data_IF_640072575678
#
_entry.id   IF_640072575678
#
_cell.length_a   1.000
_cell.length_b   1.000
_cell.length_c   1.000
_cell.angle_alpha   90.00
_cell.angle_beta   90.00
_cell.angle_gamma   90.00
#
_symmetry.space_group_name_H-M   'P 1'
#
loop_
_entity.id
_entity.type
_entity.pdbx_description
1 polymer ?
#
# COMPACT_ATOMS: atom_id res chain seq x y z
N UNK A 1 -11.53 -3.77 -19.83
CA UNK A 1 -11.88 -5.01 -19.42
C UNK A 1 -11.33 -6.14 -19.50
N UNK A 2 -10.85 -6.82 -18.41
CA UNK A 2 -9.91 -8.35 -18.42
C UNK A 2 -10.55 -9.18 -18.95
N UNK A 3 -10.79 -9.53 -19.22
CA UNK A 3 -11.37 -11.09 -20.13
C UNK A 3 -11.46 -12.20 -18.97
N UNK A 4 -12.78 -13.01 -18.91
CA UNK A 4 -12.75 -13.46 -17.36
C UNK A 4 -11.58 -14.81 -17.50
N UNK A 5 -11.17 -15.13 -18.72
CA UNK A 5 -10.03 -15.72 -18.45
C UNK A 5 -8.85 -15.57 -17.76
N UNK A 6 -8.68 -13.89 -17.59
CA UNK A 6 -7.50 -13.35 -17.06
C UNK A 6 -7.77 -13.67 -15.40
N UNK A 7 -9.08 -13.48 -15.19
CA UNK A 7 -9.71 -13.42 -13.78
C UNK A 7 -9.51 -14.58 -13.83
N UNK A 8 -9.36 -15.97 -13.59
CA UNK A 8 -9.33 -17.14 -13.20
C UNK A 8 -7.81 -17.52 -12.68
N UNK A 9 -7.46 -16.83 -13.56
CA UNK A 9 -5.95 -17.23 -13.59
C UNK A 9 -5.16 -15.83 -12.74
N UNK A 10 -5.48 -14.65 -12.44
CA UNK A 10 -4.72 -13.71 -11.45
C UNK A 10 -5.29 -13.79 -10.02
N UNK A 11 -6.91 -14.56 -10.05
CA UNK A 11 -7.19 -14.99 -8.87
C UNK A 11 -6.16 -16.16 -8.28
N UNK A 12 -5.48 -16.75 -9.09
CA UNK A 12 -5.02 -18.41 -8.52
C UNK A 12 -3.75 -18.13 -8.15
N UNK A 13 -3.12 -17.08 -9.26
CA UNK A 13 -2.12 -16.60 -8.75
C UNK A 13 -1.54 -15.63 -7.39
N UNK A 14 -3.05 -14.79 -7.65
CA UNK A 14 -2.76 -13.71 -6.29
C UNK A 14 -3.32 -14.93 -4.83
N UNK A 15 -4.03 -16.21 -4.79
CA UNK A 15 -4.19 -17.34 -3.68
C UNK A 15 -2.80 -17.27 -3.49
N UNK A 16 -1.93 -17.77 -4.60
CA UNK A 16 -0.86 -18.72 -4.13
C UNK A 16 0.29 -17.51 -3.56
N UNK A 17 0.23 -16.40 -3.97
CA UNK A 17 1.43 -15.84 -3.24
C UNK A 17 1.09 -15.41 -2.17
N UNK A 18 -0.31 -14.99 -1.90
CA UNK A 18 -0.97 -15.04 -0.25
C UNK A 18 -0.50 -16.23 0.53
N UNK A 19 -0.10 -17.16 0.01
CA UNK A 19 0.67 -18.23 1.16
C UNK A 19 1.77 -17.81 1.60
N UNK A 20 3.08 -17.26 0.84
CA UNK A 20 4.08 -16.95 1.26
C UNK A 20 4.05 -15.35 1.69
N UNK A 21 3.18 -14.54 1.45
CA UNK A 21 3.32 -12.79 2.11
C UNK A 21 2.54 -12.97 3.05
N UNK A 22 2.69 -12.60 4.63
CA UNK A 22 1.84 -12.35 5.86
C UNK A 22 0.81 -11.51 5.18
N UNK A 23 -0.55 -11.47 5.78
CA UNK A 23 -1.38 -10.09 5.15
C UNK A 23 -1.54 -9.64 6.08
N UNK A 24 -0.96 -8.62 7.10
CA UNK A 24 -1.08 -7.45 8.16
C UNK A 24 -2.46 -6.87 7.82
N UNK A 25 -3.26 -6.98 9.31
CA UNK A 25 -4.48 -6.38 9.50
C UNK A 25 -4.96 -5.22 9.40
N UNK A 26 -5.44 -4.34 8.95
CA UNK A 26 -5.27 -2.34 8.64
C UNK A 26 -6.57 -2.70 10.22
N UNK A 27 -5.62 -2.69 11.43
CA UNK A 27 -6.37 -2.49 12.50
C UNK A 27 -6.93 -0.50 12.53
N UNK A 28 -7.50 -0.58 14.13
CA UNK A 28 -7.27 0.70 15.19
C UNK A 28 -6.26 1.76 14.74
N UNK A 29 -5.29 0.84 14.87
CA UNK A 29 -3.55 2.01 15.17
C UNK A 29 -3.44 2.53 13.76
N UNK A 30 -3.23 1.94 12.77
CA UNK A 30 -3.49 2.18 11.38
C UNK A 30 -4.47 3.62 10.69
N UNK A 31 -5.36 2.77 11.28
CA UNK A 31 -6.71 3.52 11.00
C UNK A 31 -6.18 5.42 11.46
N UNK A 32 -5.68 5.30 12.76
CA UNK A 32 -5.50 6.42 13.17
C UNK A 32 -4.27 7.17 13.06
N UNK A 33 -3.05 6.64 12.58
CA UNK A 33 -2.34 7.02 11.69
C UNK A 33 -2.47 7.87 10.09
N UNK A 34 -3.68 7.25 9.78
CA UNK A 34 -4.19 7.54 8.56
C UNK A 34 -4.53 8.60 8.73
N UNK A 35 -5.56 8.91 9.81
CA UNK A 35 -6.40 10.54 9.83
C UNK A 35 -5.32 11.17 9.30
N UNK A 36 -3.96 11.34 10.19
CA UNK A 36 -2.61 12.23 10.44
C UNK A 36 -2.38 12.50 8.83
N UNK A 37 -1.83 11.06 8.55
CA UNK A 37 -1.20 11.22 6.92
C UNK A 37 -2.51 11.99 6.31
N UNK A 38 -3.61 11.51 6.62
CA UNK A 38 -4.79 12.47 5.24
C UNK A 38 -5.04 13.68 5.62
N UNK A 39 -4.78 14.54 6.83
CA UNK A 39 -4.51 15.82 7.29
C UNK A 39 -3.14 16.18 6.79
N UNK A 40 -2.17 15.98 6.66
CA UNK A 40 -0.75 16.32 6.08
C UNK A 40 -1.11 16.05 4.63
N UNK A 41 -1.55 15.56 3.88
CA UNK A 41 -1.74 15.25 2.61
C UNK A 41 -2.69 15.75 1.58
N UNK A 42 -3.49 16.73 2.71
CA UNK A 42 -5.23 17.42 2.09
C UNK A 42 -4.97 17.26 0.86
N UNK A 43 -4.05 18.63 0.01
CA UNK A 43 -4.17 18.95 -1.12
C UNK A 43 -3.83 17.59 -2.07
N UNK A 44 -3.16 16.62 -1.80
CA UNK A 44 -2.99 15.84 -2.66
C UNK A 44 -4.27 14.90 -2.90
N UNK A 45 -5.16 15.44 -3.88
CA UNK A 45 -6.27 14.06 -4.48
C UNK A 45 -6.09 12.89 -5.07
N UNK A 46 -4.60 12.36 -5.12
CA UNK A 46 -4.09 11.19 -5.45
C UNK A 46 -4.51 9.96 -4.63
N UNK A 47 -4.46 9.27 -5.25
CA UNK A 47 -4.60 7.80 -4.78
C UNK A 47 -5.26 7.85 -3.65
N UNK A 48 -6.46 7.00 -3.04
CA UNK A 48 -7.20 7.12 -1.48
C UNK A 48 -6.95 6.04 -1.34
N UNK A 49 -5.95 4.75 -1.74
CA UNK A 49 -5.25 3.56 -1.19
C UNK A 49 -4.09 3.71 -1.54
N UNK A 50 -3.01 4.62 -1.96
CA UNK A 50 -1.80 5.35 -1.13
C UNK A 50 -1.83 5.53 -0.03
N UNK A 51 -2.81 6.42 -0.10
CA UNK A 51 -2.77 6.90 1.44
C UNK A 51 -3.30 5.52 3.05
N UNK A 52 -4.23 4.77 2.65
CA UNK A 52 -4.24 3.80 2.93
C UNK A 52 -2.98 2.78 3.56
N UNK A 53 -1.94 2.42 2.08
CA UNK A 53 -0.43 1.36 2.12
C UNK A 53 0.15 2.73 2.99
N UNK A 54 0.36 4.19 2.72
CA UNK A 54 1.20 4.49 3.30
C UNK A 54 1.14 4.68 5.22
N UNK A 55 0.19 4.95 5.59
CA UNK A 55 -0.56 5.16 6.41
C UNK A 55 -0.30 3.24 7.32
N UNK A 56 -0.38 2.64 6.88
CA UNK A 56 -0.36 1.20 7.49
C UNK A 56 1.18 0.67 7.53
N UNK A 57 1.91 1.24 6.13
CA UNK A 57 3.49 0.65 6.74
C UNK A 57 3.72 1.85 8.16
N UNK A 58 3.67 3.12 8.24
CA UNK A 58 4.01 3.74 9.19
C UNK A 58 3.69 3.08 10.45
N UNK A 59 2.44 2.99 10.25
CA UNK A 59 1.63 2.33 11.74
C UNK A 59 2.72 0.94 12.27
N UNK A 60 2.80 0.05 11.21
CA UNK A 60 4.14 -0.95 11.25
C UNK A 60 4.95 -0.95 11.18
N UNK A 61 6.04 0.50 11.20
CA UNK A 61 7.14 0.44 11.25
C UNK A 61 8.30 -0.26 10.37
N UNK A 62 7.21 -0.52 9.00
CA UNK A 62 8.14 -1.10 8.22
C UNK A 62 8.54 0.19 6.75
N UNK A 63 8.78 -0.83 5.97
CA UNK A 63 9.21 -0.41 4.52
C UNK A 63 8.46 -0.35 3.57
N UNK A 64 8.13 0.50 2.79
CA UNK A 64 7.20 0.15 1.62
C UNK A 64 7.77 0.32 0.48
N UNK A 65 7.97 -1.13 0.03
CA UNK A 65 8.16 -1.49 -1.22
C UNK A 65 7.62 -1.06 -2.57
N UNK A 66 7.74 -0.47 -3.29
CA UNK A 66 7.00 0.00 -4.39
C UNK A 66 8.00 0.17 -5.68
N UNK A 67 6.99 -0.22 -7.01
CA UNK A 67 7.56 0.17 -8.19
C UNK A 67 6.87 1.83 -8.53
N UNK A 68 6.48 2.65 -8.24
CA UNK A 68 6.41 4.25 -7.87
C UNK A 68 6.74 5.02 -6.99
N UNK A 69 7.79 5.23 -6.80
CA UNK A 69 8.71 5.63 -5.16
C UNK A 69 8.02 7.06 -5.33
N UNK A 70 7.50 7.74 -6.61
CA UNK A 70 7.63 9.08 -6.23
C UNK A 70 5.95 9.50 -6.16
N UNK A 71 5.40 8.58 -6.02
CA UNK A 71 3.49 8.49 -5.22
C UNK A 71 3.73 8.90 -3.78
N UNK A 72 4.90 7.91 -2.79
CA UNK A 72 5.02 7.48 -1.50
C UNK A 72 6.27 8.60 -1.20
N UNK A 73 7.37 9.34 -1.67
CA UNK A 73 7.90 10.03 -1.04
C UNK A 73 7.27 11.47 -0.09
N UNK A 74 6.47 11.90 -0.40
CA UNK A 74 5.74 13.01 0.49
C UNK A 74 5.31 12.44 1.60
N UNK A 75 5.01 11.37 1.75
CA UNK A 75 4.82 10.49 3.07
C UNK A 75 6.01 10.78 4.38
N UNK A 76 5.88 11.87 5.16
CA UNK A 76 7.10 11.96 6.14
C UNK A 76 7.02 10.73 7.02
N UNK A 77 8.42 9.76 7.41
CA UNK A 77 8.58 8.98 7.99
C UNK A 77 8.54 7.63 7.26
N UNK A 78 7.98 7.92 6.20
CA UNK A 78 7.99 6.63 5.26
C UNK A 78 9.01 6.13 4.81
N UNK A 79 9.16 4.98 5.08
CA UNK A 79 10.76 4.24 4.31
C UNK A 79 10.57 3.68 3.15
N UNK A 80 11.14 3.80 1.94
CA UNK A 80 10.79 3.21 0.59
C UNK A 80 11.74 2.82 -0.09
N UNK A 81 11.63 1.22 -1.00
CA UNK A 81 12.20 0.87 -1.41
C UNK A 81 11.98 0.50 -2.55
N UNK A 82 12.78 0.81 -4.17
CA UNK A 82 12.02 0.13 -5.09
C UNK A 82 13.21 -1.23 -5.87
N UNK A 83 12.22 -2.53 -5.85
CA UNK A 83 13.29 -3.55 -6.01
C UNK A 83 13.40 -3.25 -7.15
N UNK A 84 13.00 -3.15 -8.62
CA UNK A 84 12.67 -3.88 -10.30
C UNK A 84 13.23 -2.23 -10.84
N UNK A 85 14.25 -1.79 -10.21
CA UNK A 85 14.87 -0.43 -10.90
C UNK A 85 16.69 -1.12 -11.03
#
# INVERSE_FOLDING_TARGET
>A
MASGVDAERNSAALARFLLEVPVAPFDGTAARVYGAVRLASRERRRDPLDKLIAAHALALDVTLVTNNPRDFVSYAGLRIENWVD
#
